data_IF_986767547387
#
_entry.id   IF_986767547387
#
_cell.length_a   1.000
_cell.length_b   1.000
_cell.length_c   1.000
_cell.angle_alpha   90.00
_cell.angle_beta   90.00
_cell.angle_gamma   90.00
#
_symmetry.space_group_name_H-M   'P 1'
#
loop_
_entity.id
_entity.type
_entity.pdbx_description
1 polymer ?
#
# COMPACT_ATOMS: atom_id res chain seq x y z
N UNK A 1 24.32 28.19 -15.02
CA UNK A 1 22.65 27.98 -14.90
C UNK A 1 22.17 27.44 -15.76
N UNK A 2 21.62 26.73 -16.37
CA UNK A 2 20.89 26.43 -17.38
C UNK A 2 19.17 25.99 -16.99
N UNK A 3 18.55 26.66 -16.92
CA UNK A 3 16.81 27.27 -17.10
C UNK A 3 16.88 25.64 -18.30
N UNK A 4 15.99 25.16 -17.33
CA UNK A 4 15.13 23.88 -17.86
C UNK A 4 14.11 23.87 -17.66
N UNK A 5 13.03 23.85 -18.51
CA UNK A 5 11.75 24.62 -18.73
C UNK A 5 10.56 23.47 -18.15
N UNK A 6 9.84 24.37 -17.61
CA UNK A 6 8.54 24.51 -16.98
C UNK A 6 7.84 22.70 -17.86
N UNK A 7 7.52 21.89 -18.31
CA UNK A 7 6.82 20.90 -19.27
C UNK A 7 6.73 20.04 -18.06
N UNK A 8 7.26 19.35 -17.27
CA UNK A 8 7.77 17.81 -16.80
C UNK A 8 6.11 18.10 -15.95
N UNK A 9 5.79 18.87 -15.36
CA UNK A 9 4.49 18.32 -13.99
C UNK A 9 3.39 17.88 -14.81
N UNK A 10 2.64 17.91 -16.07
CA UNK A 10 1.88 17.91 -16.38
C UNK A 10 1.60 16.53 -16.91
N UNK A 11 2.87 15.60 -17.96
CA UNK A 11 3.20 14.89 -17.88
C UNK A 11 3.46 13.41 -16.82
N UNK A 12 3.77 14.01 -15.78
CA UNK A 12 3.64 13.30 -14.72
C UNK A 12 2.46 12.24 -14.19
N UNK A 13 1.80 14.09 -13.88
CA UNK A 13 0.31 13.25 -13.38
C UNK A 13 -0.25 12.66 -14.85
N UNK A 14 -0.58 12.83 -15.71
CA UNK A 14 -0.72 11.95 -16.77
C UNK A 14 -0.42 10.60 -16.76
N UNK A 15 1.04 10.37 -16.74
CA UNK A 15 1.61 8.95 -16.29
C UNK A 15 0.99 8.36 -15.15
N UNK A 16 1.29 8.96 -14.24
CA UNK A 16 0.48 8.25 -12.69
C UNK A 16 -0.76 8.07 -12.53
N UNK A 17 -1.74 8.99 -13.65
CA UNK A 17 -3.09 8.66 -14.19
C UNK A 17 -3.18 7.32 -14.54
N UNK A 18 -2.12 7.34 -16.24
CA UNK A 18 -2.74 6.11 -17.00
C UNK A 18 -1.91 4.24 -16.62
N UNK A 19 -0.39 4.42 -15.65
CA UNK A 19 -0.48 3.56 -14.98
C UNK A 19 -1.79 2.72 -13.98
N UNK A 20 -2.46 3.79 -13.66
CA UNK A 20 -3.80 3.35 -12.74
C UNK A 20 -4.93 2.86 -13.82
N UNK A 21 -5.14 3.73 -14.82
CA UNK A 21 -6.10 3.13 -15.63
C UNK A 21 -5.81 2.05 -16.05
N UNK A 22 -5.08 1.63 -17.00
CA UNK A 22 -4.86 0.38 -17.56
C UNK A 22 -5.17 -1.06 -17.28
N UNK A 23 -6.05 -1.06 -16.07
CA UNK A 23 -6.17 -2.51 -15.04
C UNK A 23 -7.98 -2.41 -14.85
N UNK A 24 -8.46 -2.00 -15.84
CA UNK A 24 -10.49 -1.94 -16.02
C UNK A 24 -10.57 -2.25 -16.98
N UNK A 25 -11.03 -3.32 -17.48
CA UNK A 25 -11.23 -4.28 -18.59
C UNK A 25 -12.75 -4.28 -18.85
N UNK A 26 -14.31 -3.46 -18.55
CA UNK A 26 -15.47 -3.86 -18.10
C UNK A 26 -15.87 -4.49 -19.39
N UNK A 27 -16.36 -5.99 -19.30
CA UNK A 27 -16.67 -6.75 -19.67
C UNK A 27 -18.40 -6.26 -19.98
N UNK A 28 -18.52 -5.49 -21.00
CA UNK A 28 -20.65 -5.10 -21.63
C UNK A 28 -20.62 -5.89 -22.01
N UNK A 29 -22.09 -6.63 -21.68
CA UNK A 29 -23.09 -7.48 -22.21
C UNK A 29 -23.57 -8.40 -20.74
N UNK A 30 -24.70 -8.17 -20.31
CA UNK A 30 -26.07 -7.66 -20.76
C UNK A 30 -27.11 -7.24 -19.56
N UNK A 31 -27.74 -6.26 -19.92
CA UNK A 31 -29.00 -6.40 -19.00
C UNK A 31 -30.01 -7.93 -18.80
N UNK A 32 -30.03 -8.18 -17.39
CA UNK A 32 -31.26 -9.10 -16.81
C UNK A 32 -31.78 -8.57 -15.49
N UNK A 33 -32.77 -7.71 -15.77
CA UNK A 33 -34.29 -7.82 -14.72
C UNK A 33 -34.16 -8.12 -13.45
N UNK A 34 -34.13 -6.63 -12.84
CA UNK A 34 -34.61 -6.68 -11.23
C UNK A 34 -35.96 -7.86 -11.19
N UNK A 35 -35.84 -8.38 -10.55
CA UNK A 35 -36.59 -9.69 -9.64
C UNK A 35 -36.48 -9.28 -8.02
N UNK A 36 -37.15 -8.50 -7.42
CA UNK A 36 -37.71 -8.58 -6.24
C UNK A 36 -38.24 -10.01 -5.82
N UNK A 37 -38.24 -10.54 -4.89
CA UNK A 37 -39.08 -11.40 -4.12
C UNK A 37 -38.27 -11.60 -1.91
N UNK A 38 -38.90 -10.61 -1.85
CA UNK A 38 -38.78 -10.56 -0.25
C UNK A 38 -39.36 -12.42 -0.03
N UNK A 39 -38.27 -13.27 0.93
CA UNK A 39 -38.56 -13.77 1.29
C UNK A 39 -38.25 -14.04 2.60
N UNK A 40 -38.53 -13.31 3.59
CA UNK A 40 -38.71 -13.70 5.07
C UNK A 40 -38.80 -15.20 5.50
N UNK A 41 -38.33 -15.39 6.66
CA UNK A 41 -38.33 -16.70 7.24
C UNK A 41 -37.34 -17.56 7.16
N UNK A 42 -36.26 -17.65 8.35
CA UNK A 42 -36.24 -18.06 9.86
C UNK A 42 -35.02 -18.23 10.22
N UNK A 43 -34.42 -17.41 11.27
CA UNK A 43 -33.94 -17.29 12.19
C UNK A 43 -33.82 -18.64 12.99
N UNK A 44 -32.89 -19.57 12.40
CA UNK A 44 -32.80 -20.80 13.75
C UNK A 44 -31.85 -20.13 14.42
N UNK A 45 -32.16 -19.35 15.70
CA UNK A 45 -31.29 -19.05 17.20
C UNK A 45 -30.60 -20.89 17.36
N UNK A 46 -29.30 -20.65 16.95
CA UNK A 46 -28.65 -21.76 17.49
C UNK A 46 -27.57 -20.89 18.54
N UNK A 47 -28.36 -20.76 19.69
CA UNK A 47 -27.20 -20.58 20.96
C UNK A 47 -25.79 -21.55 20.64
N UNK A 48 -24.80 -21.15 19.96
CA UNK A 48 -23.21 -21.86 20.42
C UNK A 48 -22.95 -20.80 20.88
N UNK A 49 -22.84 -20.87 22.36
CA UNK A 49 -22.13 -20.18 22.77
C UNK A 49 -20.55 -21.05 22.85
N UNK A 50 -19.98 -19.90 21.59
CA UNK A 50 -18.52 -20.49 21.49
C UNK A 50 -18.02 -19.30 22.53
N UNK A 51 -17.77 -19.68 23.79
CA UNK A 51 -16.72 -19.38 24.57
C UNK A 51 -15.71 -20.35 24.57
N UNK A 52 -15.04 -20.71 23.12
CA UNK A 52 -13.56 -20.89 23.30
C UNK A 52 -13.07 -18.95 23.24
N UNK A 53 -12.65 -18.55 24.07
CA UNK A 53 -11.30 -17.76 24.07
C UNK A 53 -10.37 -18.99 24.10
N UNK A 54 -9.93 -19.07 22.90
CA UNK A 54 -8.29 -19.93 23.22
C UNK A 54 -7.87 -18.76 23.34
N UNK A 55 -7.24 -19.00 24.56
CA UNK A 55 -5.97 -18.42 24.85
C UNK A 55 -4.97 -18.08 23.27
N UNK A 56 -5.08 -16.54 22.46
CA UNK A 56 -5.02 -16.45 21.46
C UNK A 56 -2.94 -16.61 22.01
N UNK A 57 -2.79 -17.46 21.70
CA UNK A 57 -1.35 -17.73 21.22
C UNK A 57 -0.98 -16.80 19.82
N UNK A 58 -0.66 -15.82 20.36
CA UNK A 58 -1.36 -14.75 18.92
C UNK A 58 -0.17 -14.78 18.28
N UNK A 59 0.13 -16.11 17.38
CA UNK A 59 1.22 -16.64 16.60
C UNK A 59 1.93 -15.10 16.01
N UNK A 60 2.71 -15.57 15.49
CA UNK A 60 4.09 -14.23 15.12
C UNK A 60 3.76 -13.86 13.81
N UNK A 61 2.95 -13.02 13.72
CA UNK A 61 2.65 -12.65 12.02
C UNK A 61 2.99 -12.73 10.82
N UNK A 62 2.78 -13.66 10.01
CA UNK A 62 3.24 -13.77 8.99
C UNK A 62 3.34 -12.59 7.75
N UNK A 63 5.05 -12.84 7.71
CA UNK A 63 5.03 -11.17 6.80
C UNK A 63 4.66 -11.61 4.71
N UNK A 64 4.21 -12.75 4.63
CA UNK A 64 3.63 -12.43 3.31
C UNK A 64 2.17 -12.37 3.27
N UNK A 65 2.17 -12.62 4.26
CA UNK A 65 0.35 -12.21 4.75
C UNK A 65 0.01 -10.66 4.91
N UNK A 66 0.80 -10.55 5.86
CA UNK A 66 0.46 -9.20 6.16
C UNK A 66 1.38 -7.86 4.95
N UNK A 67 1.77 -8.20 4.03
CA UNK A 67 2.37 -7.27 3.14
C UNK A 67 1.74 -7.75 2.13
N UNK A 68 1.14 -8.68 1.57
CA UNK A 68 -0.38 -8.97 0.81
C UNK A 68 -1.42 -7.50 1.30
N UNK A 69 -1.47 -8.16 2.14
CA UNK A 69 -3.06 -7.10 2.70
C UNK A 69 -2.90 -6.11 2.49
N UNK A 70 -1.17 -5.51 3.04
CA UNK A 70 -0.88 -4.12 3.36
C UNK A 70 -0.84 -3.17 2.39
N UNK A 71 -0.95 -4.05 0.73
CA UNK A 71 -0.89 -3.02 -0.21
C UNK A 71 -2.71 -3.43 -0.81
N UNK A 72 -3.37 -4.43 -0.20
CA UNK A 72 -4.49 -4.56 -0.72
C UNK A 72 -5.59 -3.99 -0.05
N UNK A 73 -5.40 -3.73 0.79
CA UNK A 73 -6.49 -3.34 1.94
C UNK A 73 -5.53 -1.74 2.56
N UNK A 74 -6.40 -0.77 1.96
CA UNK A 74 -5.91 0.58 2.46
C UNK A 74 -6.39 1.04 4.13
N UNK A 75 -7.63 0.41 4.73
CA UNK A 75 -7.67 0.65 6.36
C UNK A 75 -6.72 -0.38 6.84
N UNK A 76 -6.48 -1.20 6.45
CA UNK A 76 -5.60 -2.00 7.17
C UNK A 76 -3.88 -1.78 6.92
N UNK A 77 -3.58 -1.01 5.75
CA UNK A 77 -2.48 -0.21 5.82
C UNK A 77 -2.01 1.14 6.55
N UNK A 78 -3.45 1.49 6.76
CA UNK A 78 -3.55 3.05 7.78
C UNK A 78 -3.31 2.25 9.21
N UNK A 79 -3.74 1.17 9.56
CA UNK A 79 -3.81 0.61 11.09
C UNK A 79 -1.79 -0.03 11.02
N UNK A 80 -1.55 -0.21 10.49
CA UNK A 80 -0.04 -0.64 10.22
C UNK A 80 1.13 0.21 10.14
N UNK A 81 0.73 1.77 9.38
CA UNK A 81 1.78 2.64 9.82
C UNK A 81 1.78 2.88 10.79
N UNK A 82 2.90 2.99 11.55
CA UNK A 82 3.83 3.74 12.84
C UNK A 82 3.83 5.26 12.91
N UNK A 83 2.58 6.19 12.85
CA UNK A 83 3.21 7.38 12.75
C UNK A 83 3.68 7.99 13.71
N UNK A 84 4.55 8.83 14.05
CA UNK A 84 5.33 9.69 12.63
C UNK A 84 6.51 8.56 12.19
N UNK A 85 6.53 8.62 10.78
CA UNK A 85 7.63 7.60 10.38
C UNK A 85 9.05 8.42 10.60
N UNK A 86 9.98 7.44 10.68
CA UNK A 86 11.02 8.18 10.96
C UNK A 86 11.27 9.25 9.33
N UNK A 87 11.45 8.36 8.21
CA UNK A 87 11.52 9.01 7.14
C UNK A 87 10.81 10.18 6.91
N UNK A 88 10.73 11.15 5.36
CA UNK A 88 10.59 12.20 5.25
C UNK A 88 10.35 12.29 3.59
N UNK A 89 9.25 13.17 2.87
CA UNK A 89 9.00 13.26 1.85
C UNK A 89 10.12 14.62 1.02
N UNK A 90 10.17 14.69 -0.07
CA UNK A 90 10.93 15.89 -0.35
C UNK A 90 10.49 15.96 -1.91
N UNK A 91 9.86 17.32 -2.24
CA UNK A 91 9.40 17.07 -3.14
C UNK A 91 9.93 18.46 -4.07
N UNK A 92 9.40 19.19 -5.02
CA UNK A 92 9.26 20.56 -5.50
C UNK A 92 9.13 21.52 -4.74
N UNK A 93 7.34 21.00 -3.45
CA UNK A 93 7.40 22.10 -2.06
C UNK A 93 8.41 22.00 -0.96
N UNK A 94 9.63 21.15 -1.29
CA UNK A 94 10.33 20.99 0.26
C UNK A 94 10.07 19.97 0.78
N UNK A 95 10.69 19.73 1.86
CA UNK A 95 10.60 18.44 2.95
C UNK A 95 9.61 18.51 3.89
N UNK A 96 8.30 17.49 4.04
CA UNK A 96 7.29 17.30 4.96
C UNK A 96 7.90 15.88 5.49
N UNK A 97 6.99 15.72 6.77
CA UNK A 97 7.34 14.30 7.52
C UNK A 97 5.82 14.30 7.27
N UNK A 98 5.72 12.74 7.29
CA UNK A 98 4.85 12.00 6.83
C UNK A 98 3.52 11.58 8.21
N UNK A 99 2.36 11.52 7.86
CA UNK A 99 1.01 11.84 8.82
C UNK A 99 0.23 11.61 8.31
N UNK A 100 -1.26 10.90 8.90
CA UNK A 100 -1.94 10.09 8.28
C UNK A 100 -3.04 11.01 7.44
N UNK A 101 -2.27 11.91 7.21
CA UNK A 101 -3.34 12.91 6.51
C UNK A 101 -2.83 13.09 4.86
N UNK A 102 -1.11 12.88 4.66
CA UNK A 102 -0.72 13.02 4.00
C UNK A 102 -0.16 12.02 3.30
N UNK A 103 -0.24 10.90 3.70
CA UNK A 103 0.40 9.28 3.07
C UNK A 103 -0.92 8.78 2.32
N UNK A 104 0.18 9.00 0.91
CA UNK A 104 -0.33 7.86 -0.16
C UNK A 104 -0.39 6.61 -0.31
N UNK A 105 -1.72 6.16 -0.61
CA UNK A 105 -1.67 4.57 -0.70
C UNK A 105 -0.81 3.53 -1.00
N UNK A 106 -0.35 2.77 -0.53
CA UNK A 106 0.94 2.06 -1.53
C UNK A 106 0.11 1.17 -1.96
N UNK A 107 0.32 0.72 -2.69
CA UNK A 107 -0.37 -0.52 -3.79
C UNK A 107 0.30 -1.56 -4.56
N UNK A 108 1.67 -1.05 -5.21
CA UNK A 108 2.65 -1.74 -5.72
C UNK A 108 3.39 -2.48 -4.83
N UNK A 109 2.86 -3.71 -4.79
CA UNK A 109 4.63 -4.46 -3.95
C UNK A 109 6.14 -4.60 -5.07
N UNK A 110 7.03 -4.38 -3.94
CA UNK A 110 8.15 -4.72 -5.05
C UNK A 110 8.42 -5.58 -5.60
N UNK A 111 8.09 -6.59 -5.57
CA UNK A 111 7.79 -7.44 -6.79
C UNK A 111 6.97 -7.62 -8.11
N UNK A 112 6.24 -6.62 -8.01
CA UNK A 112 5.06 -6.24 -9.20
C UNK A 112 5.87 -4.56 -9.81
N UNK A 113 7.16 -4.19 -9.11
CA UNK A 113 7.36 -3.16 -10.14
C UNK A 113 7.76 -3.55 -11.78
N UNK A 114 7.85 -2.48 -12.27
CA UNK A 114 8.22 -2.27 -13.62
C UNK A 114 10.04 -2.50 -13.46
N UNK A 115 10.94 -3.63 -13.82
CA UNK A 115 12.13 -3.19 -13.87
C UNK A 115 13.07 -2.82 -14.75
N UNK A 116 12.31 -2.68 -15.98
CA UNK A 116 12.77 -2.12 -16.95
C UNK A 116 12.44 -0.45 -16.79
N UNK A 117 12.27 0.26 -16.12
CA UNK A 117 11.94 1.52 -16.04
C UNK A 117 12.72 1.38 -14.46
N UNK A 118 12.46 0.85 -13.01
CA UNK A 118 12.89 0.90 -11.81
C UNK A 118 13.67 0.54 -11.82
N UNK A 119 15.25 0.51 -11.15
CA UNK A 119 15.58 0.13 -9.98
C UNK A 119 15.30 -0.68 -8.99
N UNK A 120 15.33 -1.92 -8.41
CA UNK A 120 14.73 -2.34 -7.31
C UNK A 120 15.66 -2.66 -5.96
N UNK A 121 15.82 -2.57 -4.85
CA UNK A 121 16.67 -3.32 -3.65
C UNK A 121 15.55 -3.74 -2.17
N UNK A 122 15.51 -5.41 -2.13
CA UNK A 122 14.97 -5.38 -0.78
C UNK A 122 15.80 -6.41 0.27
N UNK A 123 15.67 -6.37 1.44
CA UNK A 123 15.98 -7.31 2.17
C UNK A 123 15.01 -7.84 3.38
N UNK A 124 15.11 -9.13 3.55
CA UNK A 124 14.26 -9.73 4.30
C UNK A 124 15.01 -10.10 5.57
N UNK A 125 14.68 -10.17 6.95
CA UNK A 125 14.75 -10.95 7.98
C UNK A 125 13.58 -11.53 9.33
N UNK A 126 13.35 -11.95 9.65
CA UNK A 126 12.66 -12.46 10.92
C UNK A 126 12.00 -11.42 11.47
N UNK A 127 12.64 -9.97 11.52
CA UNK A 127 12.15 -8.79 12.16
C UNK A 127 12.28 -7.81 11.23
N UNK A 128 12.51 -7.71 10.55
CA UNK A 128 12.30 -6.42 9.14
C UNK A 128 12.66 -6.36 8.05
N UNK A 129 11.66 -5.34 7.18
CA UNK A 129 11.99 -6.01 5.62
C UNK A 129 12.32 -4.55 4.88
N UNK A 130 13.37 -4.04 4.21
CA UNK A 130 13.78 -3.02 3.80
C UNK A 130 13.52 -3.07 2.25
N UNK A 131 12.71 -2.08 1.98
CA UNK A 131 12.69 -1.98 -0.05
C UNK A 131 13.19 -0.73 -0.61
N UNK A 132 13.64 -0.64 -1.59
CA UNK A 132 13.55 0.92 -1.95
C UNK A 132 13.80 0.86 -4.00
N UNK A 133 12.89 1.57 -4.54
CA UNK A 133 12.98 1.36 -6.03
C UNK A 133 13.20 3.28 -6.12
N UNK A 134 13.88 3.13 -7.27
CA UNK A 134 14.38 4.38 -7.87
C UNK A 134 14.91 4.21 -9.28
N UNK A 135 14.66 5.74 -10.15
CA UNK A 135 15.07 5.82 -11.36
C UNK A 135 16.55 6.21 -11.59
N UNK A 136 17.45 5.69 -12.41
CA UNK A 136 19.06 6.11 -12.13
C UNK A 136 18.78 7.60 -12.68
N UNK A 137 19.70 8.23 -12.59
CA UNK A 137 20.01 9.74 -13.23
C UNK A 137 18.78 10.83 -13.00
N UNK A 138 17.57 10.48 -12.09
CA UNK A 138 16.26 11.57 -11.78
C UNK A 138 16.02 11.90 -10.82
N UNK A 139 16.81 11.73 -9.60
CA UNK A 139 16.51 11.84 -8.29
C UNK A 139 15.33 11.37 -7.89
N UNK A 140 14.35 10.22 -8.50
CA UNK A 140 13.19 9.63 -7.68
C UNK A 140 14.04 8.31 -7.41
N UNK A 141 13.49 8.72 -5.56
CA UNK A 141 13.78 7.47 -5.06
C UNK A 141 12.84 7.38 -4.03
N UNK A 142 12.38 5.71 -3.69
CA UNK A 142 11.62 5.69 -2.30
C UNK A 142 12.13 5.01 -1.72
N UNK A 143 12.26 4.91 -0.61
CA UNK A 143 12.74 3.53 0.40
C UNK A 143 11.67 3.36 1.73
N UNK A 144 11.02 1.85 2.43
CA UNK A 144 10.06 1.64 2.95
C UNK A 144 11.10 0.76 4.25
N UNK A 145 10.96 1.30 5.31
CA UNK A 145 11.44 -0.35 6.24
C UNK A 145 9.92 -0.54 7.18
N UNK A 146 9.97 -2.29 7.32
CA UNK A 146 8.85 -2.48 8.20
C UNK A 146 9.60 -3.24 8.99
N UNK A 147 9.05 -3.69 10.38
CA UNK A 147 9.30 -4.09 11.25
C UNK A 147 8.26 -4.87 12.25
N UNK A 148 8.33 -6.22 12.72
CA UNK A 148 7.74 -6.81 13.62
C UNK A 148 8.11 -6.37 14.99
N UNK A 149 7.11 -5.76 15.35
CA UNK A 149 6.78 -5.41 17.12
C UNK A 149 5.35 -5.78 17.47
N UNK A 150 5.76 -6.37 18.68
CA UNK A 150 4.62 -7.40 19.48
C UNK A 150 3.86 -8.16 18.71
N UNK A 151 4.53 -9.24 17.63
CA UNK A 151 4.22 -10.06 16.92
C UNK A 151 3.50 -9.22 15.74
N UNK A 152 3.56 -7.99 15.46
CA UNK A 152 2.69 -7.96 14.37
C UNK A 152 3.58 -6.78 13.72
N UNK A 153 3.47 -6.97 12.27
CA UNK A 153 4.50 -5.94 11.12
C UNK A 153 3.79 -5.00 11.79
N UNK A 154 4.68 -3.30 11.00
CA UNK A 154 4.13 -2.48 10.83
C UNK A 154 5.36 -1.65 9.92
N UNK A 155 4.56 -0.42 8.93
CA UNK A 155 5.97 0.47 8.17
C UNK A 155 6.11 1.52 9.54
N UNK A 156 7.68 1.63 9.21
CA UNK A 156 8.39 2.00 10.58
C UNK A 156 9.36 3.38 9.99
N UNK A 157 9.63 3.69 8.92
CA UNK A 157 10.07 4.39 8.00
C UNK A 157 10.04 4.50 6.67
N UNK A 158 9.64 5.68 5.90
CA UNK A 158 9.15 6.13 4.62
C UNK A 158 9.82 7.56 4.20
N UNK A 159 10.42 7.17 3.36
CA UNK A 159 11.78 8.68 2.33
C UNK A 159 11.23 8.33 1.04
N UNK A 160 10.61 9.53 0.60
CA UNK A 160 10.35 9.89 -0.67
C UNK A 160 11.14 10.72 -1.15
N UNK A 161 12.27 10.89 -2.22
CA UNK A 161 12.62 12.11 -2.99
C UNK A 161 12.07 12.07 -4.44
N UNK A 162 11.82 13.20 -4.74
CA UNK A 162 11.23 13.68 -5.92
C UNK A 162 11.59 14.97 -6.75
N UNK A 163 13.17 15.19 -6.92
CA UNK A 163 13.87 16.57 -7.24
C UNK A 163 13.47 16.87 -8.63
#
# INVERSE_FOLDING_TARGET
MKKIPLITCSIFKEFYSNIMKKRILPTLLGLVTMVVVISITNCKSANIISSTDPDKTTSIENFDDFYNRFHTDSLFQMSRIKFPLKGIKVDYEGEKKWSGKNWITMKTKIQDIDTSEFKTEYQKTDKSFMEKFWIEDTGYSSEYRFKLINRKWYLVYANEQNL
#
